data_IF_379883020024
#
_entry.id   IF_379883020024
#
_cell.length_a   1.000
_cell.length_b   1.000
_cell.length_c   1.000
_cell.angle_alpha   90.00
_cell.angle_beta   90.00
_cell.angle_gamma   90.00
#
_symmetry.space_group_name_H-M   'P 1'
#
loop_
_entity.id
_entity.type
_entity.pdbx_description
1 polymer ?
#
# COMPACT_ATOMS: atom_id res chain seq x y z
N UNK A 1 10.14 -13.18 -13.07
CA UNK A 1 10.63 -12.86 -11.66
C UNK A 1 11.76 -11.71 -11.96
N UNK A 2 11.80 -10.72 -11.24
CA UNK A 2 12.65 -9.65 -11.71
C UNK A 2 13.86 -10.15 -10.52
N UNK A 3 14.93 -9.88 -11.04
CA UNK A 3 16.54 -10.66 -10.48
C UNK A 3 16.52 -9.09 -9.90
N UNK A 4 16.54 -9.03 -8.53
CA UNK A 4 16.61 -7.87 -7.66
C UNK A 4 18.33 -7.31 -7.92
N UNK A 5 19.51 -8.04 -8.51
CA UNK A 5 20.89 -7.67 -8.86
C UNK A 5 20.56 -7.34 -9.85
N UNK A 6 19.68 -6.78 -10.70
CA UNK A 6 19.87 -5.85 -11.93
C UNK A 6 19.38 -4.78 -11.63
N UNK A 7 20.08 -3.63 -12.20
CA UNK A 7 20.10 -2.01 -12.04
C UNK A 7 18.87 -2.20 -13.06
N UNK A 8 17.51 -1.04 -12.43
CA UNK A 8 16.48 -0.51 -13.12
C UNK A 8 16.84 0.38 -14.36
N UNK A 9 16.08 0.13 -15.90
CA UNK A 9 16.33 0.65 -16.27
C UNK A 9 15.03 1.22 -17.04
N UNK A 10 14.83 2.38 -18.00
CA UNK A 10 13.82 2.68 -18.35
C UNK A 10 12.71 1.56 -19.47
N UNK A 11 13.58 0.30 -19.51
CA UNK A 11 12.76 -0.55 -20.26
C UNK A 11 11.88 -1.80 -19.19
N UNK A 12 13.03 -1.60 -18.35
CA UNK A 12 12.29 -2.52 -16.54
C UNK A 12 11.09 -2.52 -16.34
N UNK A 13 10.56 -3.30 -16.34
CA UNK A 13 9.01 -2.75 -15.99
C UNK A 13 8.59 -3.05 -14.41
N UNK A 14 8.80 -2.04 -13.80
CA UNK A 14 8.43 -2.21 -12.29
C UNK A 14 7.46 -3.46 -11.40
N UNK A 15 7.98 -4.54 -10.74
CA UNK A 15 7.45 -4.89 -10.13
C UNK A 15 6.30 -4.53 -9.54
N UNK A 16 5.02 -5.40 -9.09
CA UNK A 16 4.21 -4.71 -8.11
C UNK A 16 4.43 -4.36 -6.91
N UNK A 17 4.08 -3.04 -6.47
CA UNK A 17 4.47 -2.35 -5.04
C UNK A 17 4.10 -1.86 -4.01
N UNK A 18 3.39 -1.43 -3.09
CA UNK A 18 2.98 -0.95 -2.66
C UNK A 18 3.08 0.12 -2.51
N UNK A 19 2.56 1.20 -2.45
CA UNK A 19 3.10 2.60 -2.50
C UNK A 19 3.11 2.77 -0.29
N UNK A 20 4.31 3.57 -0.52
CA UNK A 20 4.30 4.42 0.87
C UNK A 20 4.70 5.36 0.88
N UNK A 21 3.63 5.70 2.00
CA UNK A 21 3.41 7.77 2.17
C UNK A 21 4.75 8.46 2.76
N UNK A 22 5.17 8.80 1.97
CA UNK A 22 6.17 10.12 2.62
C UNK A 22 6.31 10.31 4.02
N UNK A 23 4.95 10.91 4.48
CA UNK A 23 4.75 10.82 5.80
C UNK A 23 4.99 10.08 6.78
N UNK A 24 4.79 8.65 6.78
CA UNK A 24 5.63 7.93 7.54
C UNK A 24 6.93 7.63 8.11
N UNK A 25 8.07 8.34 6.70
CA UNK A 25 9.14 8.23 6.98
C UNK A 25 9.40 8.91 8.66
N UNK A 26 8.66 10.28 8.70
CA UNK A 26 9.27 11.05 9.45
C UNK A 26 8.48 10.27 11.02
N UNK A 27 7.42 9.49 11.19
CA UNK A 27 7.14 9.07 12.25
C UNK A 27 7.98 8.41 12.75
N UNK A 28 7.99 8.46 14.22
CA UNK A 28 8.32 7.30 15.23
C UNK A 28 7.23 6.66 15.81
N UNK A 29 7.71 5.57 14.35
CA UNK A 29 6.97 4.51 14.47
C UNK A 29 7.69 3.26 14.48
N UNK A 30 7.47 2.32 15.16
CA UNK A 30 8.28 0.62 14.57
C UNK A 30 7.91 0.34 13.32
N UNK A 31 8.94 -0.04 12.38
CA UNK A 31 8.97 -0.49 10.87
C UNK A 31 7.30 -1.47 10.93
N UNK A 32 7.31 -2.54 11.95
CA UNK A 32 5.77 -3.24 11.22
C UNK A 32 5.02 -2.41 11.46
N UNK A 33 4.65 -0.83 12.53
CA UNK A 33 3.50 -0.24 12.16
C UNK A 33 3.67 0.10 10.95
N UNK A 34 4.01 1.17 10.12
CA UNK A 34 4.63 1.76 9.28
C UNK A 34 4.06 0.75 8.51
N UNK A 35 4.39 -0.67 7.93
CA UNK A 35 4.47 -1.58 6.85
C UNK A 35 2.92 -1.81 6.84
N UNK A 36 2.39 -2.24 8.17
CA UNK A 36 1.01 -2.61 8.89
C UNK A 36 0.23 -1.22 8.19
N UNK A 37 0.36 -0.01 8.44
CA UNK A 37 -0.32 1.11 7.57
C UNK A 37 -0.31 1.18 6.06
N UNK A 38 0.55 0.40 5.59
CA UNK A 38 0.55 0.31 4.34
C UNK A 38 -0.21 -0.67 3.52
N UNK A 39 0.02 -1.90 3.89
CA UNK A 39 -0.72 -3.17 3.66
C UNK A 39 -2.46 -2.47 4.07
N UNK A 40 -2.61 -1.84 5.11
CA UNK A 40 -3.88 -1.15 5.25
C UNK A 40 -4.81 -0.20 4.29
N UNK A 41 -3.52 0.80 4.12
CA UNK A 41 -3.81 1.76 2.81
C UNK A 41 -4.28 1.23 1.22
N UNK A 42 -3.56 0.20 0.92
CA UNK A 42 -3.89 -0.66 0.00
C UNK A 42 -5.12 -1.35 -0.22
N UNK A 43 -5.07 -2.14 1.04
CA UNK A 43 -6.61 -2.98 1.20
C UNK A 43 -8.01 -1.86 1.40
N UNK A 44 -7.48 -0.51 1.77
CA UNK A 44 -8.53 0.52 1.74
C UNK A 44 -8.67 1.04 0.54
N UNK A 45 -7.49 1.25 -0.17
CA UNK A 45 -7.92 1.71 -1.93
C UNK A 45 -8.76 0.78 -2.51
N UNK A 46 -8.28 -0.39 -2.26
CA UNK A 46 -9.57 -1.56 -3.27
C UNK A 46 -10.77 -1.83 -2.62
N UNK A 47 -10.89 -1.07 -1.74
CA UNK A 47 -12.35 -1.01 -0.86
C UNK A 47 -13.01 0.07 -1.38
N UNK A 48 -12.88 1.10 -1.19
CA UNK A 48 -13.00 2.09 -1.97
C UNK A 48 -13.32 2.21 -3.63
N UNK A 49 -12.76 0.92 -4.64
CA UNK A 49 -12.88 1.19 -5.76
C UNK A 49 -14.07 0.21 -5.73
N UNK A 50 -14.20 -0.96 -4.61
CA UNK A 50 -15.26 -1.93 -4.26
C UNK A 50 -16.84 -1.07 -3.85
N UNK A 51 -16.48 -0.03 -3.79
CA UNK A 51 -17.96 0.96 -2.94
C UNK A 51 -18.11 0.32 -1.55
N UNK A 52 -17.35 -0.35 -0.86
CA UNK A 52 -17.40 -0.84 0.43
C UNK A 52 -17.10 0.35 1.85
N UNK A 53 -18.13 1.41 1.55
CA UNK A 53 -18.47 1.80 2.37
C UNK A 53 -19.51 1.73 3.29
N UNK A 54 -19.33 2.82 4.49
CA UNK A 54 -20.83 2.29 5.59
C UNK A 54 -22.19 3.56 5.33
N UNK A 55 -23.03 3.46 6.01
CA UNK A 55 -24.17 4.34 5.73
C UNK A 55 -23.45 5.63 5.87
N UNK A 56 -22.37 6.34 6.67
CA UNK A 56 -21.80 7.54 7.06
C UNK A 56 -20.64 7.93 5.76
N UNK A 57 -20.56 6.95 4.94
CA UNK A 57 -19.67 7.38 3.91
C UNK A 57 -18.37 6.64 3.90
N UNK A 58 -18.04 6.21 5.21
CA UNK A 58 -16.30 5.59 5.89
C UNK A 58 -15.95 4.34 5.13
N UNK A 59 -15.00 4.16 4.49
CA UNK A 59 -14.52 3.26 3.78
C UNK A 59 -13.82 1.96 4.92
N UNK A 60 -14.18 1.20 4.45
CA UNK A 60 -14.02 -0.07 5.98
C UNK A 60 -13.16 -1.21 4.85
N UNK A 61 -12.23 -1.65 5.63
CA UNK A 61 -11.43 -3.17 5.54
C UNK A 61 -11.97 -4.10 5.15
N UNK A 62 -11.93 -4.98 4.83
CA UNK A 62 -12.30 -6.38 3.89
C UNK A 62 -11.15 -7.64 4.26
N UNK A 63 -11.03 -8.34 5.38
CA UNK A 63 -10.28 -9.36 5.15
C UNK A 63 -11.18 -10.79 4.87
N UNK A 64 -10.31 -11.47 3.76
CA UNK A 64 -11.12 -12.49 3.34
C UNK A 64 -10.15 -13.73 3.59
#
# INVERSE_FOLDING_TARGET
>A
MINISEYLTTQTPLPPFLPYPCFLLELDLSQTAKMTYVLLLDRATLSQKNLWIDERGFVFVIFT
#
